data_IF_134561620569
#
_entry.id   IF_134561620569
#
_cell.length_a   1.000
_cell.length_b   1.000
_cell.length_c   1.000
_cell.angle_alpha   90.00
_cell.angle_beta   90.00
_cell.angle_gamma   90.00
#
_symmetry.space_group_name_H-M   'P 1'
#
loop_
_entity.id
_entity.type
_entity.pdbx_description
1 polymer ?
#
# COMPACT_ATOMS: atom_id res chain seq x y z
N UNK A 1 14.53 -11.62 16.58
CA UNK A 1 14.91 -11.54 15.01
C UNK A 1 13.25 -10.91 14.19
N UNK A 2 13.14 -9.95 13.64
CA UNK A 2 12.66 -9.48 13.01
C UNK A 2 12.58 -10.72 11.37
N UNK A 3 11.13 -11.40 11.63
CA UNK A 3 10.96 -11.90 10.35
C UNK A 3 10.68 -10.71 9.32
N UNK A 4 11.67 -10.86 8.30
CA UNK A 4 11.38 -9.58 7.07
C UNK A 4 10.59 -10.82 5.84
N UNK A 5 9.14 -10.20 6.29
CA UNK A 5 8.04 -10.45 5.53
C UNK A 5 8.61 -10.48 4.04
N UNK A 6 8.42 -11.48 3.25
CA UNK A 6 8.42 -11.44 2.04
C UNK A 6 7.19 -10.93 0.42
N UNK A 7 7.30 -11.68 -0.49
CA UNK A 7 6.38 -11.32 -1.82
C UNK A 7 5.74 -12.78 -1.15
N UNK A 8 6.15 -13.99 -1.41
CA UNK A 8 5.55 -14.97 -0.69
C UNK A 8 5.09 -15.70 0.01
N UNK A 9 5.20 -14.52 1.21
CA UNK A 9 4.64 -14.76 2.44
C UNK A 9 3.13 -13.59 1.81
N UNK A 10 3.42 -12.77 1.66
CA UNK A 10 1.89 -12.40 1.11
C UNK A 10 0.69 -12.79 0.30
N UNK A 11 1.30 -13.18 -0.94
CA UNK A 11 0.49 -14.03 -1.43
C UNK A 11 0.12 -15.53 -0.50
N UNK A 12 0.57 -16.40 0.10
CA UNK A 12 0.26 -17.44 1.15
C UNK A 12 -0.72 -17.26 2.21
N UNK A 13 -0.78 -15.63 2.40
CA UNK A 13 -1.46 -14.97 3.38
C UNK A 13 -3.04 -14.51 2.41
N UNK A 14 -2.90 -14.05 1.23
CA UNK A 14 -4.11 -13.55 0.42
C UNK A 14 -4.72 -14.76 0.12
N UNK A 15 -4.16 -15.96 -0.32
CA UNK A 15 -4.78 -17.31 -0.53
C UNK A 15 -5.54 -17.85 0.74
N UNK A 16 -4.91 -17.64 1.82
CA UNK A 16 -5.39 -18.35 3.23
C UNK A 16 -6.86 -17.67 3.21
N UNK A 17 -6.71 -16.41 3.13
CA UNK A 17 -7.57 -15.57 3.53
C UNK A 17 -8.96 -15.53 2.51
N UNK A 18 -8.73 -16.25 1.71
CA UNK A 18 -9.69 -16.46 0.10
C UNK A 18 -9.84 -14.85 -0.31
N UNK A 19 -9.23 -13.64 -0.63
CA UNK A 19 -8.76 -12.54 -1.23
C UNK A 19 -8.56 -12.95 -2.59
N UNK A 20 -9.07 -12.38 -3.61
CA UNK A 20 -8.50 -12.69 -5.11
C UNK A 20 -7.48 -11.36 -5.09
N UNK A 21 -6.76 -11.64 -5.51
CA UNK A 21 -5.66 -10.51 -6.34
C UNK A 21 -4.91 -10.91 -7.35
N UNK A 22 -3.98 -9.73 -7.62
CA UNK A 22 -3.02 -10.01 -8.56
C UNK A 22 -1.93 -8.94 -8.08
N UNK A 23 -0.37 -9.69 -8.17
CA UNK A 23 0.67 -8.94 -7.91
C UNK A 23 1.08 -8.22 -9.04
N UNK A 24 1.40 -7.31 -9.59
CA UNK A 24 2.10 -6.51 -10.67
C UNK A 24 3.73 -6.22 -9.94
N UNK A 25 4.78 -7.00 -10.54
CA UNK A 25 6.10 -6.37 -10.85
C UNK A 25 6.25 -5.10 -11.70
N UNK A 26 6.90 -4.04 -10.95
CA UNK A 26 7.26 -2.93 -11.79
C UNK A 26 8.97 -2.44 -11.59
N UNK A 27 9.33 -2.15 -12.76
CA UNK A 27 10.80 -1.54 -12.31
C UNK A 27 10.40 -0.03 -11.53
N UNK A 28 11.31 -0.22 -10.34
CA UNK A 28 11.23 1.27 -9.28
C UNK A 28 10.31 2.37 -10.00
N UNK A 29 8.85 2.51 -9.90
CA UNK A 29 7.93 3.77 -9.46
C UNK A 29 8.62 4.72 -8.57
N UNK A 30 9.07 6.23 -8.41
CA UNK A 30 9.63 6.70 -7.88
C UNK A 30 8.30 7.64 -7.10
N UNK A 31 7.56 7.69 -7.76
CA UNK A 31 6.21 8.19 -7.25
C UNK A 31 4.76 7.96 -7.59
N UNK A 32 4.14 8.14 -6.88
CA UNK A 32 2.66 7.75 -7.12
C UNK A 32 1.80 8.31 -8.00
N UNK A 33 2.36 8.96 -8.78
CA UNK A 33 1.63 9.64 -10.61
C UNK A 33 2.10 8.52 -11.05
N UNK A 34 3.23 7.88 -11.38
CA UNK A 34 4.35 7.16 -12.21
C UNK A 34 2.98 5.66 -11.75
N UNK A 35 2.92 5.19 -10.56
CA UNK A 35 2.08 4.37 -10.54
C UNK A 35 1.17 4.33 -11.95
N UNK A 36 -0.11 5.16 -11.30
CA UNK A 36 -1.21 5.61 -12.22
C UNK A 36 -0.63 5.28 -13.75
N UNK A 37 0.07 6.35 -14.29
CA UNK A 37 0.28 5.69 -15.73
C UNK A 37 0.55 5.00 -16.04
N UNK A 38 1.46 4.03 -15.39
CA UNK A 38 1.93 2.57 -15.13
C UNK A 38 1.00 1.51 -15.32
N UNK A 39 0.00 1.59 -14.71
CA UNK A 39 -1.32 0.74 -14.27
C UNK A 39 -2.24 0.98 -15.40
N UNK A 40 -2.45 2.20 -15.30
CA UNK A 40 -3.69 2.86 -15.97
C UNK A 40 -4.93 2.93 -14.90
N UNK A 41 -4.86 2.38 -14.28
CA UNK A 41 -5.36 2.44 -12.56
C UNK A 41 -5.43 4.07 -12.40
N UNK A 42 -6.56 4.66 -12.21
CA UNK A 42 -7.12 6.60 -11.96
C UNK A 42 -6.38 6.52 -10.52
N UNK A 43 -5.77 7.56 -10.18
CA UNK A 43 -4.94 7.49 -8.54
C UNK A 43 -5.59 7.49 -7.65
N UNK A 44 -7.07 7.96 -7.59
CA UNK A 44 -7.94 7.32 -6.72
C UNK A 44 -8.40 6.18 -6.55
N UNK A 45 -8.25 5.62 -6.82
CA UNK A 45 -8.01 3.92 -6.97
C UNK A 45 -6.97 3.69 -6.11
N UNK A 46 -6.04 4.06 -6.47
CA UNK A 46 -4.69 3.86 -5.41
C UNK A 46 -4.58 3.94 -4.29
N UNK A 47 -4.26 3.13 -3.11
CA UNK A 47 -4.51 3.81 -1.68
C UNK A 47 -3.18 4.17 -1.07
N UNK A 48 -2.57 4.99 -0.53
CA UNK A 48 -1.55 5.49 0.38
C UNK A 48 -1.42 4.81 1.72
N UNK A 49 -0.66 4.06 2.37
CA UNK A 49 -0.21 3.82 3.85
C UNK A 49 0.49 4.79 5.00
N UNK A 50 0.43 5.69 5.09
CA UNK A 50 1.07 6.06 5.65
C UNK A 50 0.71 6.00 6.99
N UNK A 51 2.04 6.19 8.30
CA UNK A 51 2.45 5.60 9.36
C UNK A 51 2.43 6.87 10.03
N UNK A 52 1.39 6.94 11.50
CA UNK A 52 1.49 8.11 12.33
C UNK A 52 2.03 7.88 13.74
N UNK A 53 2.13 8.44 14.47
CA UNK A 53 2.27 8.32 15.82
C UNK A 53 1.26 9.49 16.37
N UNK A 54 0.16 8.89 16.90
CA UNK A 54 -0.77 9.40 17.90
C UNK A 54 -1.30 9.13 19.65
N UNK A 55 -1.30 9.73 20.25
CA UNK A 55 -1.08 9.61 21.41
C UNK A 55 -0.35 8.48 22.36
N UNK A 56 0.64 8.42 21.71
CA UNK A 56 2.06 7.79 21.94
C UNK A 56 2.17 6.13 21.04
N UNK A 57 1.04 5.87 20.68
CA UNK A 57 0.78 4.86 19.91
C UNK A 57 1.16 4.91 18.29
N UNK A 58 1.50 3.99 17.64
CA UNK A 58 1.21 3.68 16.05
C UNK A 58 0.51 3.77 15.55
N UNK A 59 -0.42 4.24 14.59
CA UNK A 59 -0.93 4.52 13.67
C UNK A 59 -1.40 4.39 12.11
N UNK A 60 -1.63 3.46 11.33
CA UNK A 60 -1.96 3.26 9.81
C UNK A 60 -2.68 3.62 9.02
N UNK A 61 -2.74 4.87 8.40
CA UNK A 61 -3.74 5.33 8.24
C UNK A 61 -3.90 4.84 6.42
N UNK A 62 -4.67 4.60 5.93
CA UNK A 62 -5.09 4.07 4.76
C UNK A 62 -5.99 5.06 3.66
N UNK A 63 -5.49 5.65 2.77
CA UNK A 63 -6.11 6.71 2.23
C UNK A 63 -6.19 6.42 0.44
N UNK A 64 -7.13 7.68 0.00
CA UNK A 64 -6.83 7.21 -1.56
C UNK A 64 -5.75 8.03 -1.64
N UNK A 65 -5.09 8.13 -3.06
CA UNK A 65 -3.75 8.46 -3.68
C UNK A 65 -3.73 10.06 -4.09
N UNK A 66 -4.74 10.36 -4.23
CA UNK A 66 -5.29 11.97 -4.48
C UNK A 66 -5.42 12.79 -3.19
N UNK A 67 -5.84 11.55 -2.37
CA UNK A 67 -5.96 12.30 -0.68
C UNK A 67 -4.81 13.11 0.26
N UNK A 68 -4.78 14.01 0.79
CA UNK A 68 -4.12 14.27 1.63
C UNK A 68 -4.51 14.03 3.24
N UNK A 69 -4.31 13.93 4.06
CA UNK A 69 -3.96 13.15 5.63
C UNK A 69 -3.96 14.76 6.34
N UNK A 70 -4.97 15.05 6.81
CA UNK A 70 -4.86 16.44 8.03
C UNK A 70 -4.83 15.90 9.15
N UNK A 71 -3.13 16.17 9.75
CA UNK A 71 -2.82 15.21 10.84
C UNK A 71 -2.61 16.61 12.13
N UNK A 72 -3.35 16.96 11.93
CA UNK A 72 -3.30 18.92 13.05
C UNK A 72 -4.76 18.39 13.85
#
# INVERSE_FOLDING_TARGET
MRAQMDEKDLEDFLRREGVWFRILKKPQTIHTADASKATGIPLERITKSLVFKADGEPVVAVVPGDSRVDAA
#
